data_IF_890561574687
#
_entry.id   IF_890561574687
#
_cell.length_a   1.000
_cell.length_b   1.000
_cell.length_c   1.000
_cell.angle_alpha   90.00
_cell.angle_beta   90.00
_cell.angle_gamma   90.00
#
_symmetry.space_group_name_H-M   'P 1'
#
loop_
_entity.id
_entity.type
_entity.pdbx_description
1 polymer ?
#
# COMPACT_ATOMS: atom_id res chain seq x y z
N UNK A 1 -28.50 22.05 20.27
CA UNK A 1 -28.68 21.63 18.88
C UNK A 1 -27.06 20.77 18.61
N UNK A 2 -27.31 19.38 18.54
CA UNK A 2 -25.93 18.87 18.14
C UNK A 2 -26.07 18.55 16.87
N UNK A 3 -24.74 19.29 17.21
CA UNK A 3 -24.17 18.85 15.92
C UNK A 3 -23.00 17.20 15.87
N UNK A 4 -23.72 16.70 15.00
CA UNK A 4 -23.38 15.37 14.97
C UNK A 4 -21.69 16.02 13.92
N UNK A 5 -20.69 15.72 14.26
CA UNK A 5 -19.64 15.69 13.46
C UNK A 5 -19.51 14.31 12.90
N UNK A 6 -20.34 14.19 11.50
CA UNK A 6 -20.27 13.28 10.63
C UNK A 6 -18.34 12.92 10.33
N UNK A 7 -18.11 12.02 11.26
CA UNK A 7 -16.67 11.86 10.95
C UNK A 7 -16.51 10.77 9.57
N UNK A 8 -16.23 11.99 8.45
CA UNK A 8 -16.29 11.23 6.90
C UNK A 8 -15.51 10.94 6.80
N UNK A 9 -14.95 9.51 6.03
CA UNK A 9 -13.89 8.79 5.37
C UNK A 9 -13.65 10.30 4.24
N UNK A 10 -12.13 10.19 3.90
CA UNK A 10 -11.90 11.27 2.88
C UNK A 10 -11.62 10.17 1.63
N UNK A 11 -10.98 8.63 2.17
CA UNK A 11 -10.79 7.72 1.01
C UNK A 11 -12.25 7.27 0.88
N UNK A 12 -12.32 6.85 -0.53
CA UNK A 12 -13.77 6.44 -1.25
C UNK A 12 -13.18 4.95 -2.21
N UNK A 13 -14.45 4.27 -2.46
CA UNK A 13 -14.19 3.02 -2.83
C UNK A 13 -13.37 3.07 -4.32
N UNK A 14 -13.56 4.32 -4.94
CA UNK A 14 -12.43 5.02 -5.71
C UNK A 14 -11.38 4.65 -5.70
N UNK A 15 -10.79 5.52 -4.31
CA UNK A 15 -9.42 5.70 -4.05
C UNK A 15 -8.66 4.13 -3.87
N UNK A 16 -9.30 3.09 -3.19
CA UNK A 16 -9.11 1.92 -3.30
C UNK A 16 -9.15 1.45 -4.31
N UNK A 17 -9.67 1.32 -5.18
CA UNK A 17 -9.70 0.76 -6.65
C UNK A 17 -8.33 0.99 -7.62
N UNK A 18 -7.84 2.75 -7.52
CA UNK A 18 -6.97 3.17 -7.77
C UNK A 18 -5.59 2.50 -7.00
N UNK A 19 -5.76 3.40 -5.74
CA UNK A 19 -4.32 2.41 -5.06
C UNK A 19 -3.90 0.61 -5.42
N UNK A 20 -5.03 -0.03 -5.33
CA UNK A 20 -5.01 -1.30 -5.74
C UNK A 20 -4.40 -1.49 -6.78
N UNK A 21 -4.72 -1.03 -8.37
CA UNK A 21 -4.16 -1.24 -9.80
C UNK A 21 -2.97 -0.42 -9.56
N UNK A 22 -2.37 0.78 -9.04
CA UNK A 22 -1.41 1.21 -8.83
C UNK A 22 -0.42 0.51 -7.91
N UNK A 23 -0.79 -0.43 -6.81
CA UNK A 23 -0.11 -1.33 -6.00
C UNK A 23 0.43 -2.84 -6.82
N UNK A 24 -0.32 -2.97 -7.74
CA UNK A 24 -0.05 -4.44 -8.90
C UNK A 24 0.40 -3.32 -9.88
N UNK A 25 0.86 -2.12 -10.53
CA UNK A 25 1.35 -1.99 -12.08
C UNK A 25 2.72 -2.09 -11.10
N UNK A 26 2.91 -1.12 -10.11
CA UNK A 26 4.14 -1.23 -8.98
C UNK A 26 5.30 -2.26 -8.58
N UNK A 27 4.35 -3.27 -8.66
CA UNK A 27 4.81 -4.41 -8.12
C UNK A 27 5.53 -5.33 -9.22
N UNK A 28 4.66 -5.23 -10.59
CA UNK A 28 5.05 -5.93 -11.70
C UNK A 28 6.00 -4.97 -11.79
N UNK A 29 6.46 -3.64 -11.95
CA UNK A 29 7.83 -2.91 -12.29
C UNK A 29 8.92 -3.87 -11.35
N UNK A 30 9.03 -3.97 -10.47
CA UNK A 30 9.90 -4.54 -9.75
C UNK A 30 10.82 -5.86 -10.39
N UNK A 31 9.09 -6.58 -10.10
CA UNK A 31 9.51 -8.00 -11.23
C UNK A 31 10.08 -7.83 -12.00
N UNK A 32 9.37 -6.76 -12.93
CA UNK A 32 10.01 -6.78 -14.91
C UNK A 32 11.35 -6.51 -14.78
N UNK A 33 12.08 -5.63 -14.29
CA UNK A 33 13.28 -5.09 -14.10
C UNK A 33 14.54 -6.45 -14.17
N UNK A 34 13.84 -7.22 -12.78
CA UNK A 34 14.68 -8.93 -13.10
C UNK A 34 14.37 -9.74 -14.89
N UNK A 35 13.09 -9.80 -14.85
CA UNK A 35 12.73 -10.88 -16.15
C UNK A 35 13.54 -9.99 -17.54
N UNK A 36 13.81 -8.84 -17.80
CA UNK A 36 14.35 -8.18 -18.79
C UNK A 36 15.32 -8.14 -18.52
N UNK A 37 16.34 -8.37 -17.80
CA UNK A 37 18.01 -8.98 -17.25
C UNK A 37 17.72 -10.66 -17.58
N UNK A 38 17.08 -10.89 -17.13
CA UNK A 38 16.84 -12.37 -17.75
C UNK A 38 17.02 -12.86 -18.83
N UNK A 39 16.23 -12.42 -19.66
CA UNK A 39 15.77 -12.65 -21.06
C UNK A 39 17.02 -11.80 -22.23
N UNK A 40 17.58 -10.75 -21.90
CA UNK A 40 19.06 -10.18 -22.17
C UNK A 40 19.70 -10.86 -21.99
N UNK A 41 20.28 -11.80 -21.03
CA UNK A 41 21.04 -12.88 -20.99
C UNK A 41 21.22 -14.18 -21.91
N UNK A 42 19.66 -14.31 -21.66
CA UNK A 42 19.52 -16.20 -22.96
C UNK A 42 19.86 -15.36 -24.29
N UNK A 43 19.31 -14.09 -24.82
CA UNK A 43 19.10 -14.01 -26.29
C UNK A 43 20.81 -13.62 -27.05
N UNK A 44 21.41 -13.28 -26.13
CA UNK A 44 22.80 -12.93 -26.78
C UNK A 44 24.30 -13.50 -26.42
N UNK A 45 24.37 -14.75 -26.20
CA UNK A 45 25.38 -15.46 -26.61
C UNK A 45 26.80 -15.04 -26.19
N UNK A 46 26.83 -14.25 -26.12
CA UNK A 46 28.18 -12.97 -25.71
C UNK A 46 27.50 -12.01 -24.78
N UNK A 47 28.42 -12.32 -23.79
CA UNK A 47 27.59 -11.43 -21.96
C UNK A 47 28.15 -10.10 -22.19
N UNK A 48 27.61 -9.05 -22.74
CA UNK A 48 27.23 -7.70 -22.64
C UNK A 48 26.35 -7.67 -20.88
N UNK A 49 26.87 -8.68 -19.55
CA UNK A 49 26.46 -8.76 -19.00
C UNK A 49 25.74 -7.99 -18.04
N UNK A 50 24.38 -7.16 -18.41
CA UNK A 50 23.98 -5.80 -17.97
C UNK A 50 23.06 -6.82 -16.27
N UNK A 51 24.12 -6.88 -15.44
CA UNK A 51 23.42 -7.78 -14.57
C UNK A 51 22.42 -6.29 -13.76
N UNK A 52 21.41 -6.74 -13.31
CA UNK A 52 20.52 -6.18 -12.64
C UNK A 52 22.02 -5.37 -11.16
N UNK A 53 22.25 -4.53 -11.00
CA UNK A 53 22.54 -3.89 -10.34
C UNK A 53 22.51 -3.60 -8.49
N UNK A 54 22.96 -4.04 -7.16
CA UNK A 54 21.74 -4.24 -6.19
C UNK A 54 21.38 -2.34 -6.40
N UNK A 55 22.29 -1.56 -6.65
CA UNK A 55 22.24 0.01 -6.59
C UNK A 55 20.71 0.16 -8.06
N UNK A 56 20.52 -0.66 -8.87
CA UNK A 56 19.81 -0.13 -9.25
C UNK A 56 18.09 -0.86 -9.45
N UNK A 57 18.32 -1.72 -7.99
CA UNK A 57 16.99 -2.56 -7.76
C UNK A 57 16.69 -2.18 -6.27
N UNK A 58 17.56 -1.12 -5.85
CA UNK A 58 17.63 -0.79 -4.73
C UNK A 58 16.94 0.72 -5.40
N UNK A 59 17.24 1.40 -5.97
CA UNK A 59 16.30 2.68 -6.84
C UNK A 59 15.14 2.11 -6.98
N UNK A 60 15.11 1.36 -7.79
CA UNK A 60 13.61 0.68 -8.21
C UNK A 60 12.45 0.50 -6.95
N UNK A 61 12.87 -0.04 -6.77
CA UNK A 61 12.15 -0.41 -5.48
C UNK A 61 11.53 1.03 -4.32
N UNK A 62 12.52 1.79 -4.08
CA UNK A 62 12.72 2.61 -3.79
C UNK A 62 11.61 3.67 -3.83
N UNK A 63 11.60 3.91 -5.00
CA UNK A 63 10.45 4.91 -6.17
C UNK A 63 9.43 4.28 -6.12
N UNK A 64 8.98 2.77 -6.64
CA UNK A 64 7.77 1.83 -6.02
C UNK A 64 7.21 2.64 -4.79
N UNK A 65 7.74 2.36 -3.50
CA UNK A 65 7.18 2.63 -2.15
C UNK A 65 7.17 4.13 -2.28
N UNK A 66 8.11 4.61 -2.90
CA UNK A 66 7.82 6.45 -3.12
C UNK A 66 6.53 6.77 -4.00
N UNK A 67 6.03 6.16 -4.61
CA UNK A 67 5.06 6.68 -5.74
C UNK A 67 3.65 6.21 -5.17
N UNK A 68 3.65 5.27 -4.25
CA UNK A 68 2.80 4.14 -3.46
C UNK A 68 2.13 5.27 -2.56
N UNK A 69 3.57 5.53 -1.91
CA UNK A 69 3.38 6.14 -0.35
C UNK A 69 2.85 7.61 -1.12
N UNK A 70 3.15 8.25 -1.84
CA UNK A 70 2.41 9.41 -2.40
C UNK A 70 1.36 9.67 -2.42
N UNK A 71 0.52 8.91 -3.47
CA UNK A 71 -0.60 8.49 -3.77
C UNK A 71 -1.38 8.73 -3.20
N UNK A 72 -1.17 7.41 -1.57
CA UNK A 72 -1.90 6.88 -0.20
C UNK A 72 -2.10 8.65 0.35
N UNK A 73 -1.02 9.19 0.38
CA UNK A 73 -0.38 10.50 1.28
C UNK A 73 -2.03 11.65 0.99
N UNK A 74 -1.71 11.65 -0.96
CA UNK A 74 -2.61 12.28 -1.39
C UNK A 74 -4.36 12.06 -1.38
N UNK A 75 -4.47 10.81 -1.70
CA UNK A 75 -6.11 10.16 -0.87
C UNK A 75 -5.60 10.83 0.42
N UNK A 76 -5.17 10.27 1.76
CA UNK A 76 -5.29 11.19 2.99
C UNK A 76 -5.66 12.21 3.24
N UNK A 77 -5.30 13.31 2.28
CA UNK A 77 -4.98 14.81 2.34
C UNK A 77 -6.33 15.25 1.69
N UNK A 78 -7.64 14.82 0.69
CA UNK A 78 -8.48 15.14 0.68
C UNK A 78 -9.30 15.58 1.21
N UNK A 79 -10.17 16.64 0.94
CA UNK A 79 -11.30 17.50 1.68
C UNK A 79 -12.49 16.80 1.71
N UNK A 80 -12.94 16.57 3.06
CA UNK A 80 -14.49 15.79 3.60
C UNK A 80 -15.34 15.68 1.86
N UNK A 81 -15.88 14.86 1.74
CA UNK A 81 -16.56 14.38 0.46
C UNK A 81 -17.81 14.74 0.84
N UNK A 82 -18.22 15.67 -0.33
CA UNK A 82 -19.70 16.74 -0.46
C UNK A 82 -20.39 15.43 -0.60
N UNK A 83 -21.22 15.18 0.38
CA UNK A 83 -22.26 13.55 0.02
C UNK A 83 -22.91 13.51 -1.38
N UNK A 84 -22.80 12.48 -1.99
CA UNK A 84 -23.73 12.41 -2.85
C UNK A 84 -23.23 11.07 -3.73
N UNK A 85 -22.09 9.90 -3.18
CA UNK A 85 -22.31 8.68 -4.08
C UNK A 85 -23.33 7.76 -4.06
N UNK A 86 -23.61 7.24 -4.71
CA UNK A 86 -24.39 5.94 -4.96
C UNK A 86 -23.62 5.05 -4.05
N UNK A 87 -24.63 4.51 -3.23
CA UNK A 87 -23.64 3.20 -2.43
C UNK A 87 -23.48 1.73 -3.16
N UNK A 88 -22.35 1.64 -2.89
CA UNK A 88 -21.79 0.22 -3.60
C UNK A 88 -22.96 -1.55 -2.78
N UNK A 89 -22.72 -1.92 -3.83
CA UNK A 89 -22.90 -3.81 -2.73
C UNK A 89 -22.06 -3.78 -2.27
N UNK A 90 -22.52 -4.79 -1.18
CA UNK A 90 -21.26 -4.91 0.00
C UNK A 90 -21.14 -6.19 -0.33
N UNK A 91 -21.21 -6.84 -1.22
CA UNK A 91 -20.26 -8.01 -1.94
C UNK A 91 -19.29 -7.41 -2.94
N UNK A 92 -20.06 -6.24 -3.68
CA UNK A 92 -18.01 -5.66 -4.35
C UNK A 92 -17.78 -4.66 -3.26
N UNK A 93 -18.03 -4.36 -2.53
CA UNK A 93 -17.14 -3.36 -1.31
C UNK A 93 -16.27 -4.74 -0.38
N UNK A 94 -16.70 -5.81 -0.64
CA UNK A 94 -15.84 -7.13 0.35
C UNK A 94 -14.35 -7.62 -0.64
N UNK A 95 -15.53 -7.64 -2.01
CA UNK A 95 -14.16 -8.20 -3.09
C UNK A 95 -13.26 -6.92 -3.03
N UNK A 96 -13.96 -5.53 -3.36
CA UNK A 96 -12.81 -4.61 -3.64
C UNK A 96 -11.59 -4.24 -2.77
N UNK A 97 -12.14 -4.69 -1.49
CA UNK A 97 -11.25 -4.57 -0.36
C UNK A 97 -10.24 -5.69 -0.02
N UNK A 98 -10.47 -7.42 -0.48
CA UNK A 98 -9.79 -8.25 -0.24
C UNK A 98 -8.70 -8.31 -1.71
N UNK A 99 -9.41 -7.25 -2.55
CA UNK A 99 -8.51 -7.72 -3.88
C UNK A 99 -7.44 -6.62 -3.28
N UNK A 100 -7.58 -5.13 -2.24
CA UNK A 100 -6.66 -4.29 -2.43
C UNK A 100 -5.39 -4.83 -1.08
N UNK A 101 -6.48 -5.90 -0.26
CA UNK A 101 -5.04 -6.40 0.49
C UNK A 101 -4.73 -7.37 -0.21
N UNK A 102 -4.82 -8.34 -1.07
CA UNK A 102 -4.40 -9.02 -1.77
C UNK A 102 -2.71 -8.41 -1.92
N UNK A 103 -3.30 -7.45 -3.35
CA UNK A 103 -2.20 -6.66 -3.95
C UNK A 103 -1.19 -5.88 -3.07
N UNK A 104 -1.69 -5.46 -2.07
CA UNK A 104 -0.96 -4.95 -1.17
C UNK A 104 0.13 -5.91 -0.54
N UNK A 105 -0.42 -6.97 -0.06
CA UNK A 105 0.58 -8.27 -0.12
C UNK A 105 1.09 -8.36 -0.66
N UNK A 106 1.27 -9.20 -1.79
CA UNK A 106 2.10 -9.48 -2.85
C UNK A 106 3.12 -7.98 -3.31
N UNK A 107 2.79 -7.04 -2.76
CA UNK A 107 3.56 -5.83 -3.03
C UNK A 107 4.95 -5.85 -2.23
N UNK A 108 4.20 -5.95 -0.78
CA UNK A 108 5.16 -5.53 0.36
C UNK A 108 5.67 -6.99 0.41
N UNK A 109 5.30 -8.57 -0.31
CA UNK A 109 6.38 -9.72 -0.39
C UNK A 109 7.61 -9.00 -1.11
N UNK A 110 7.15 -8.48 -2.40
CA UNK A 110 8.10 -8.67 -3.47
C UNK A 110 8.93 -7.61 -2.94
N UNK A 111 9.02 -6.54 -1.95
CA UNK A 111 9.83 -5.85 -1.25
C UNK A 111 10.72 -6.51 -0.23
N UNK A 112 10.08 -7.33 0.32
CA UNK A 112 11.24 -8.34 1.23
C UNK A 112 11.84 -9.65 0.65
N UNK A 113 11.49 -9.94 -1.05
CA UNK A 113 12.21 -10.89 -1.51
C UNK A 113 13.24 -10.27 -1.73
N UNK A 114 13.49 -9.06 -2.37
CA UNK A 114 14.46 -8.21 -3.01
C UNK A 114 15.61 -7.67 -1.70
N UNK A 115 14.73 -7.01 -0.34
CA UNK A 115 15.53 -7.12 0.38
C UNK A 115 16.35 -7.80 0.82
N UNK A 116 15.97 -9.58 1.14
CA UNK A 116 16.65 -10.79 1.39
C UNK A 116 17.51 -11.10 0.95
N UNK A 117 17.68 -10.69 -0.45
CA UNK A 117 18.51 -10.92 -2.02
C UNK A 117 20.03 -10.25 -1.89
N UNK A 118 19.18 -8.51 -1.71
CA UNK A 118 20.45 -7.35 -2.04
C UNK A 118 21.20 -7.40 0.01
N UNK A 119 20.07 -7.61 0.71
CA UNK A 119 20.56 -7.42 2.37
C UNK A 119 21.13 -5.57 2.21
N UNK A 120 19.89 -5.00 2.07
CA UNK A 120 20.15 -3.35 2.05
C UNK A 120 20.01 -3.17 3.77
N UNK A 121 20.80 -1.83 4.08
CA UNK A 121 20.92 -1.62 5.17
C UNK A 121 19.84 -0.66 6.09
N UNK A 122 19.79 -0.57 6.93
CA UNK A 122 18.38 0.47 7.55
C UNK A 122 18.49 1.86 7.23
N UNK A 123 19.69 2.35 6.80
CA UNK A 123 19.65 3.65 6.24
C UNK A 123 19.81 4.01 4.61
N UNK A 124 19.56 2.80 4.13
CA UNK A 124 18.92 3.09 2.56
C UNK A 124 17.60 3.36 2.54
N UNK A 125 17.49 3.91 1.56
CA UNK A 125 16.40 4.50 0.33
C UNK A 125 14.84 3.50 0.52
N UNK A 126 15.25 2.25 0.52
CA UNK A 126 14.25 1.29 0.98
C UNK A 126 13.71 1.42 1.88
N UNK A 127 14.52 1.28 3.28
CA UNK A 127 13.76 1.13 4.47
C UNK A 127 13.08 2.56 4.75
N UNK A 128 13.72 3.94 4.66
CA UNK A 128 12.75 4.97 4.34
C UNK A 128 11.47 4.56 3.83
N UNK A 129 11.56 4.40 2.52
CA UNK A 129 10.25 3.95 2.14
C UNK A 129 9.39 3.05 2.93
N UNK A 130 9.77 2.02 3.20
CA UNK A 130 8.86 0.99 4.18
C UNK A 130 8.56 1.89 5.65
N UNK A 131 9.31 2.63 6.06
CA UNK A 131 8.75 3.07 7.33
C UNK A 131 7.87 4.63 6.99
N UNK A 132 8.16 4.77 5.88
CA UNK A 132 6.82 5.68 5.41
C UNK A 132 5.50 5.73 5.27
N UNK A 133 5.35 4.14 3.99
CA UNK A 133 3.98 3.56 4.36
C UNK A 133 3.77 2.63 5.63
N UNK A 134 4.38 2.49 6.56
CA UNK A 134 3.85 2.22 7.96
C UNK A 134 3.19 3.27 8.41
N UNK A 135 4.19 4.52 8.57
CA UNK A 135 3.85 5.89 9.17
C UNK A 135 2.05 6.11 8.57
N UNK A 136 2.02 6.24 7.17
CA UNK A 136 0.55 6.36 6.65
C UNK A 136 -0.16 5.72 6.66
N UNK A 137 -0.10 4.24 7.15
CA UNK A 137 -1.24 3.37 7.29
C UNK A 137 -1.78 3.18 8.67
N UNK A 138 -0.13 3.40 9.63
CA UNK A 138 -0.84 3.40 11.45
C UNK A 138 -0.58 4.50 12.33
N UNK A 139 -0.43 6.20 12.02
CA UNK A 139 -0.06 7.11 12.25
C UNK A 139 -1.05 8.38 11.94
N UNK A 140 -1.51 8.91 12.78
CA UNK A 140 -2.49 10.02 12.60
C UNK A 140 -0.96 11.48 12.33
N UNK A 141 -0.10 11.01 12.62
CA UNK A 141 1.09 12.24 12.39
C UNK A 141 1.59 12.40 11.14
N UNK A 142 1.40 11.50 10.25
CA UNK A 142 1.90 11.55 9.01
C UNK A 142 1.27 11.93 8.00
N UNK A 143 0.18 12.65 8.23
CA UNK A 143 -0.79 13.94 7.54
C UNK A 143 -1.27 14.83 8.11
N UNK A 144 -1.47 16.15 7.47
CA UNK A 144 -1.77 17.15 7.92
C UNK A 144 -3.59 16.73 8.29
N UNK A 145 -4.23 15.80 8.09
CA UNK A 145 -5.70 15.69 8.12
C UNK A 145 -5.26 14.65 9.74
N UNK A 146 -4.61 14.31 10.18
CA UNK A 146 -4.38 13.69 11.80
C UNK A 146 -5.21 12.11 11.97
N UNK A 147 -5.21 11.83 10.88
CA UNK A 147 -5.82 10.14 10.44
C UNK A 147 -5.19 9.01 9.72
N UNK A 148 -4.99 7.87 10.44
CA UNK A 148 -4.30 6.89 9.16
C UNK A 148 -4.72 6.19 8.21
N UNK A 149 -4.56 5.32 7.36
CA UNK A 149 -5.44 5.11 6.17
C UNK A 149 -6.21 4.15 7.12
N UNK A 150 -5.73 3.12 8.03
CA UNK A 150 -6.63 2.01 8.80
C UNK A 150 -7.80 2.74 9.29
N UNK A 151 -7.54 4.10 9.82
CA UNK A 151 -8.91 4.71 10.44
C UNK A 151 -10.04 5.07 9.70
N UNK A 152 -9.43 5.88 8.57
CA UNK A 152 -10.31 6.43 7.25
C UNK A 152 -10.56 4.90 6.37
N UNK A 153 -10.32 3.99 5.86
CA UNK A 153 -11.11 2.88 6.11
C UNK A 153 -11.93 2.29 7.27
N UNK A 154 -11.83 2.03 7.72
CA UNK A 154 -12.62 1.49 9.34
C UNK A 154 -13.80 2.81 9.27
N UNK A 155 -14.14 4.24 9.15
CA UNK A 155 -14.81 5.29 8.26
C UNK A 155 -15.67 5.12 7.14
N UNK A 156 -14.46 4.65 6.41
CA UNK A 156 -15.21 4.40 4.99
C UNK A 156 -16.25 3.21 4.72
N UNK A 157 -16.35 2.50 5.46
CA UNK A 157 -16.79 0.53 5.54
C UNK A 157 -17.73 0.48 6.82
N UNK A 158 -17.48 1.04 7.95
CA UNK A 158 -18.85 1.20 9.27
C UNK A 158 -19.55 2.18 8.65
N UNK A 159 -19.49 3.39 7.60
CA UNK A 159 -20.91 4.10 7.23
C UNK A 159 -21.46 3.15 6.66
N UNK A 160 -22.03 2.05 6.29
CA UNK A 160 -22.92 0.86 6.56
C UNK A 160 -23.67 0.65 7.36
N UNK A 161 -24.99 1.12 7.34
CA UNK A 161 -25.97 0.56 8.39
C UNK A 161 -25.54 -0.26 9.83
N UNK A 162 -25.57 0.65 10.70
CA UNK A 162 -25.37 -0.36 12.09
C UNK A 162 -24.44 -1.24 12.41
N UNK A 163 -23.46 -2.02 11.24
CA UNK A 163 -22.43 -3.08 11.21
C UNK A 163 -21.52 -3.09 10.07
N UNK A 164 -21.60 -2.15 9.21
CA UNK A 164 -20.75 -2.35 7.76
C UNK A 164 -21.42 -3.41 6.94
N UNK A 165 -20.42 -3.66 5.96
CA UNK A 165 -20.49 -4.52 4.89
C UNK A 165 -19.47 -6.00 5.52
N UNK A 166 -19.19 -5.71 6.18
CA UNK A 166 -18.01 -6.60 7.22
C UNK A 166 -18.65 -7.14 8.71
N UNK A 167 -19.63 -6.89 8.79
CA UNK A 167 -20.17 -7.29 9.93
C UNK A 167 -19.52 -6.89 11.64
N UNK A 168 -19.92 -7.63 12.42
CA UNK A 168 -19.64 -7.41 13.73
C UNK A 168 -18.04 -7.71 14.26
N UNK A 169 -17.19 -8.67 13.27
CA UNK A 169 -16.23 -8.90 13.10
C UNK A 169 -15.20 -7.71 12.81
N UNK A 170 -14.37 -6.97 13.76
CA UNK A 170 -13.96 -5.68 13.07
C UNK A 170 -12.76 -6.07 12.11
N UNK A 171 -13.07 -6.36 11.18
CA UNK A 171 -12.07 -6.98 10.09
C UNK A 171 -11.14 -6.27 9.70
N UNK A 172 -11.73 -4.87 8.60
CA UNK A 172 -10.96 -3.57 8.60
C UNK A 172 -10.03 -3.29 9.42
N UNK A 173 -10.04 -3.12 10.88
CA UNK A 173 -8.97 -2.94 11.82
C UNK A 173 -7.93 -3.98 12.07
N UNK A 174 -8.15 -5.49 11.98
CA UNK A 174 -7.26 -6.63 11.86
C UNK A 174 -7.03 -7.24 10.80
N UNK A 175 -7.46 -6.70 9.62
CA UNK A 175 -6.25 -6.65 8.27
C UNK A 175 -5.77 -5.51 8.43
N UNK A 176 -6.46 -4.06 8.55
CA UNK A 176 -5.04 -3.13 8.99
C UNK A 176 -4.41 -3.46 9.51
N UNK A 177 -4.12 -3.67 10.84
CA UNK A 177 -2.92 -3.96 11.74
C UNK A 177 -1.87 -5.11 11.12
N UNK A 178 -2.86 -6.08 10.97
CA UNK A 178 -1.71 -7.39 9.64
C UNK A 178 -1.01 -6.81 8.72
N UNK A 179 -1.29 -6.10 8.18
CA UNK A 179 0.19 -5.26 7.07
C UNK A 179 0.64 -4.44 7.68
N UNK A 180 0.36 -3.47 8.57
CA UNK A 180 1.61 -2.73 10.30
C UNK A 180 2.31 -4.04 10.36
N UNK A 181 2.03 -4.99 11.07
CA UNK A 181 2.65 -6.03 11.63
C UNK A 181 3.72 -6.30 10.83
N UNK A 182 3.23 -6.68 9.15
CA UNK A 182 4.04 -7.11 7.98
C UNK A 182 5.14 -6.09 7.61
N UNK A 183 4.78 -5.04 7.66
CA UNK A 183 5.85 -3.50 7.46
C UNK A 183 6.69 -3.84 8.91
N UNK A 184 6.30 -3.73 9.86
CA UNK A 184 7.30 -3.82 11.07
C UNK A 184 8.05 -4.92 11.08
N UNK A 185 8.02 -6.39 10.78
CA UNK A 185 8.96 -7.21 10.68
C UNK A 185 9.79 -7.22 9.44
N UNK A 186 9.27 -6.28 8.63
CA UNK A 186 10.29 -6.00 7.24
C UNK A 186 11.34 -4.90 7.71
N UNK A 187 11.15 -4.05 8.59
CA UNK A 187 11.91 -3.34 9.01
C UNK A 187 12.86 -3.51 9.70
N UNK A 188 12.51 -4.42 10.69
CA UNK A 188 13.25 -5.27 11.65
C UNK A 188 14.22 -6.16 11.39
N UNK A 189 13.83 -6.47 9.44
CA UNK A 189 14.87 -7.37 8.71
C UNK A 189 16.43 -7.26 8.48
N UNK A 190 16.17 -5.40 8.26
CA UNK A 190 17.48 -4.57 7.75
C UNK A 190 18.40 -4.25 9.04
N UNK A 191 19.86 -4.33 8.41
CA UNK A 191 20.88 -4.66 8.69
C UNK A 191 21.64 -3.24 9.72
#
# INVERSE_FOLDING_TARGET
MNHLICISAFLTHASIRNITSLTDDLRERITGIHRSAAEASQRNGQAVLRTVRAEDSEIAVAAALRILCADVLVELEKPTPRGGEKRPDCNDVIDEYHAFLGATAKFIREVNDEEIKWRWDNKGIVYDGIAWMQRLWASRSANKQNRSFIEQQMVLYEYHQQKGCFGKDDEVLRRGVEVVEFLNDLLDAFY
#
